data_IF_303867209028
#
_entry.id   IF_303867209028
#
_cell.length_a   1.000
_cell.length_b   1.000
_cell.length_c   1.000
_cell.angle_alpha   90.00
_cell.angle_beta   90.00
_cell.angle_gamma   90.00
#
_symmetry.space_group_name_H-M   'P 1'
#
loop_
_entity.id
_entity.type
_entity.pdbx_description
1 polymer ?
#
# COMPACT_ATOMS: atom_id res chain seq x y z
N UNK A 1 21.25 36.77 -65.27
CA UNK A 1 22.20 35.34 -64.52
C UNK A 1 21.17 35.11 -63.24
N UNK A 2 20.38 33.97 -63.24
CA UNK A 2 19.43 33.52 -62.35
C UNK A 2 20.03 32.74 -61.79
N UNK A 3 20.20 32.65 -60.47
CA UNK A 3 20.86 31.79 -59.05
C UNK A 3 19.17 31.37 -58.58
N UNK A 4 18.97 30.04 -59.10
CA UNK A 4 17.27 29.61 -58.22
C UNK A 4 18.16 28.88 -57.46
N UNK A 5 17.36 29.15 -55.77
CA UNK A 5 18.24 28.48 -54.65
C UNK A 5 16.99 27.60 -54.52
N UNK A 6 17.20 26.36 -54.71
CA UNK A 6 16.33 25.06 -54.00
C UNK A 6 16.10 25.12 -52.57
N UNK A 7 15.15 25.75 -52.30
CA UNK A 7 14.53 25.58 -50.86
C UNK A 7 13.38 24.73 -50.16
N UNK A 8 14.32 23.30 -49.51
CA UNK A 8 13.80 22.51 -49.27
C UNK A 8 11.92 22.41 -48.37
N UNK A 9 11.18 21.67 -49.21
CA UNK A 9 9.74 21.92 -48.34
C UNK A 9 9.87 21.07 -47.12
N UNK A 10 9.65 21.45 -45.99
CA UNK A 10 9.71 20.52 -44.66
C UNK A 10 8.28 20.18 -44.58
N UNK A 11 7.77 18.68 -45.12
CA UNK A 11 6.48 18.31 -44.51
C UNK A 11 6.88 17.78 -43.11
N UNK A 12 6.57 18.49 -42.02
CA UNK A 12 6.23 18.07 -41.27
C UNK A 12 4.91 16.91 -40.72
N UNK A 13 5.15 15.80 -40.60
CA UNK A 13 4.14 14.59 -39.96
C UNK A 13 3.63 15.00 -38.46
N UNK A 14 2.88 15.74 -38.94
CA UNK A 14 1.76 15.61 -36.68
C UNK A 14 1.53 13.95 -37.21
N UNK A 15 2.32 13.27 -36.10
CA UNK A 15 1.49 12.10 -35.66
C UNK A 15 0.66 12.62 -34.80
N UNK A 16 -0.65 12.03 -34.48
CA UNK A 16 -2.03 12.60 -34.02
C UNK A 16 -2.01 10.60 -32.79
N UNK A 17 -1.17 11.18 -31.81
CA UNK A 17 -1.08 9.85 -30.69
C UNK A 17 -2.33 9.56 -30.71
N UNK A 18 -3.36 9.11 -30.88
CA UNK A 18 -4.84 9.15 -29.96
C UNK A 18 -4.70 8.46 -28.59
N UNK A 19 -4.97 9.36 -27.53
CA UNK A 19 -5.03 8.95 -26.36
C UNK A 19 -6.36 8.41 -26.26
N UNK A 20 -6.87 7.28 -25.85
CA UNK A 20 -7.28 6.05 -25.64
C UNK A 20 -8.01 6.63 -24.06
N UNK A 21 -8.79 7.68 -23.89
CA UNK A 21 -9.56 7.62 -22.84
C UNK A 21 -10.18 6.68 -22.75
N UNK A 22 -9.54 5.34 -21.86
CA UNK A 22 -9.79 4.45 -20.84
C UNK A 22 -10.50 4.84 -19.54
N UNK A 23 -12.02 5.61 -19.74
CA UNK A 23 -12.82 5.84 -18.29
C UNK A 23 -13.10 4.81 -17.54
N UNK A 24 -12.35 4.77 -16.62
CA UNK A 24 -12.72 3.10 -15.31
C UNK A 24 -13.58 4.57 -14.34
N UNK A 25 -15.08 4.02 -15.04
CA UNK A 25 -16.33 4.25 -13.79
C UNK A 25 -15.64 3.65 -12.77
N UNK A 26 -15.73 3.79 -12.05
CA UNK A 26 -15.54 3.14 -10.44
C UNK A 26 -16.28 2.83 -9.82
N UNK A 27 -17.38 2.01 -9.90
CA UNK A 27 -18.26 1.08 -9.24
C UNK A 27 -18.82 1.63 -8.14
N UNK A 28 -19.54 2.35 -7.60
CA UNK A 28 -20.16 3.28 -6.66
C UNK A 28 -20.57 2.00 -5.59
N UNK A 29 -19.59 1.80 -4.51
CA UNK A 29 -19.92 0.97 -3.52
C UNK A 29 -21.34 1.28 -2.79
N UNK A 30 -22.29 0.78 -3.17
CA UNK A 30 -24.07 1.23 -2.95
C UNK A 30 -23.78 0.51 -0.78
N UNK A 31 -24.18 1.75 0.31
CA UNK A 31 -24.04 2.21 1.24
C UNK A 31 -25.31 1.12 1.93
N UNK A 32 -25.16 -0.15 1.93
CA UNK A 32 -25.96 -1.38 2.55
C UNK A 32 -24.81 -2.60 2.68
N UNK A 33 -23.25 -2.48 2.33
CA UNK A 33 -22.59 -3.41 3.33
C UNK A 33 -22.17 -3.54 4.46
N UNK A 34 -22.57 -4.38 5.71
CA UNK A 34 -22.86 -4.57 6.72
C UNK A 34 -21.44 -4.92 6.84
N UNK A 35 -20.74 -4.32 7.20
CA UNK A 35 -19.35 -4.61 8.13
C UNK A 35 -18.63 -6.21 7.48
N UNK A 36 -18.15 -5.75 6.34
CA UNK A 36 -17.56 -7.61 5.40
C UNK A 36 -16.22 -6.97 6.16
N UNK A 37 -16.06 -8.02 7.16
CA UNK A 37 -14.55 -8.31 8.04
C UNK A 37 -13.44 -8.39 6.57
N UNK A 38 -12.90 -8.13 6.28
CA UNK A 38 -11.71 -8.57 4.90
C UNK A 38 -10.36 -8.73 5.24
N UNK A 39 -10.09 -9.82 5.45
CA UNK A 39 -8.32 -10.06 6.00
C UNK A 39 -7.77 -10.51 4.68
N UNK A 40 -6.45 -10.19 4.77
CA UNK A 40 -5.32 -10.19 4.24
C UNK A 40 -4.07 -11.08 4.88
N UNK A 41 -3.46 -11.51 4.34
CA UNK A 41 -2.39 -12.70 4.74
C UNK A 41 -2.91 -14.11 5.21
N UNK A 42 -1.76 -14.66 5.79
CA UNK A 42 -0.83 -14.33 6.72
C UNK A 42 0.15 -14.30 5.45
N UNK A 43 1.24 -13.43 5.87
CA UNK A 43 2.55 -13.27 5.48
C UNK A 43 3.44 -13.27 6.07
N UNK A 44 4.62 -13.64 5.57
CA UNK A 44 5.53 -14.38 6.29
C UNK A 44 7.21 -12.86 6.27
N UNK A 45 7.53 -12.74 6.93
CA UNK A 45 8.07 -11.58 7.45
C UNK A 45 9.37 -11.73 8.25
N UNK A 46 10.56 -10.78 7.24
CA UNK A 46 11.71 -11.10 8.67
C UNK A 46 12.31 -9.21 8.69
N UNK A 47 12.06 -8.69 10.12
CA UNK A 47 12.48 -7.26 10.30
C UNK A 47 13.95 -7.12 9.48
N UNK A 48 14.24 -6.14 9.24
CA UNK A 48 15.71 -5.39 8.92
C UNK A 48 15.98 -6.24 7.79
N UNK A 49 15.00 -6.71 6.84
CA UNK A 49 15.83 -7.56 5.58
C UNK A 49 15.17 -6.47 3.97
N UNK A 50 15.11 -5.37 4.30
CA UNK A 50 14.59 -4.31 3.49
C UNK A 50 13.78 -4.23 2.67
N UNK A 51 12.77 -5.58 3.11
CA UNK A 51 11.76 -6.14 2.68
C UNK A 51 10.24 -4.94 3.53
N UNK A 52 8.92 -5.13 2.87
CA UNK A 52 7.74 -4.55 3.83
C UNK A 52 7.62 -6.52 4.37
N UNK A 53 7.04 -6.29 5.19
CA UNK A 53 6.69 -7.19 5.95
C UNK A 53 5.03 -7.93 5.84
N UNK A 54 4.35 -6.82 5.13
CA UNK A 54 2.82 -7.41 4.20
C UNK A 54 2.12 -6.15 3.31
N UNK A 55 1.31 -6.76 3.21
CA UNK A 55 0.44 -5.86 2.31
C UNK A 55 -0.76 -5.85 2.82
N UNK A 56 -1.66 -4.65 2.89
CA UNK A 56 -3.31 -4.49 2.73
C UNK A 56 -3.93 -3.35 2.03
N UNK A 57 -5.24 -3.90 1.48
CA UNK A 57 -5.90 -2.83 0.55
C UNK A 57 -6.86 -2.21 1.55
N UNK A 58 -7.35 -1.08 1.80
CA UNK A 58 -8.26 -0.23 2.74
C UNK A 58 -9.24 -0.08 1.60
N UNK A 59 -10.18 -0.88 1.47
CA UNK A 59 -11.39 -0.11 0.27
C UNK A 59 -12.11 1.22 0.37
N UNK A 60 -11.85 1.84 1.42
CA UNK A 60 -13.32 2.81 1.60
C UNK A 60 -12.15 4.23 3.00
N UNK A 61 -12.62 5.01 2.61
CA UNK A 61 -11.95 5.65 4.07
C UNK A 61 -12.92 5.48 5.55
N UNK A 62 -12.03 5.74 6.33
CA UNK A 62 -12.84 5.26 7.70
C UNK A 62 -12.79 4.00 8.57
N UNK A 63 -12.48 3.01 7.63
CA UNK A 63 -11.98 1.53 7.71
C UNK A 63 -11.09 1.49 8.75
N UNK A 64 -10.97 0.69 9.46
CA UNK A 64 -10.34 0.30 10.59
C UNK A 64 -9.48 -0.84 10.38
N UNK A 65 -7.82 -1.31 10.31
CA UNK A 65 -7.08 -1.81 9.58
C UNK A 65 -6.45 -2.47 11.63
N UNK A 66 -6.83 -3.72 11.86
CA UNK A 66 -5.77 -4.78 12.83
C UNK A 66 -5.06 -5.28 12.08
N UNK A 67 -4.18 -5.13 12.68
CA UNK A 67 -2.79 -5.85 12.25
C UNK A 67 -2.66 -6.99 13.21
N UNK A 68 -1.93 -8.38 13.26
CA UNK A 68 -1.74 -9.52 14.26
C UNK A 68 -0.80 -9.93 13.82
N UNK A 69 0.36 -9.72 14.96
CA UNK A 69 1.40 -10.67 14.68
C UNK A 69 1.42 -12.22 15.48
N UNK A 70 2.21 -13.32 14.59
CA UNK A 70 2.15 -14.58 14.94
C UNK A 70 3.07 -15.44 14.62
N UNK A 71 3.66 -15.89 15.45
CA UNK A 71 5.11 -17.37 15.20
C UNK A 71 6.26 -16.39 14.83
N UNK A 72 6.05 -15.32 16.32
CA UNK A 72 7.46 -14.19 15.98
C UNK A 72 8.33 -14.57 17.17
N UNK A 73 9.54 -15.08 16.37
CA UNK A 73 10.61 -15.77 17.14
C UNK A 73 11.50 -14.59 17.88
N UNK A 74 10.56 -13.65 18.77
CA UNK A 74 11.12 -12.45 19.46
C UNK A 74 10.44 -12.50 21.06
N UNK A 75 10.98 -12.64 21.72
CA UNK A 75 10.38 -11.80 23.33
C UNK A 75 10.38 -10.48 23.36
N UNK A 76 9.52 -9.59 23.47
CA UNK A 76 9.58 -8.39 23.69
C UNK A 76 8.45 -7.58 23.00
N UNK A 77 8.16 -6.52 23.35
CA UNK A 77 6.82 -5.86 23.02
C UNK A 77 7.50 -5.61 20.95
N UNK A 78 7.25 -5.84 20.26
CA UNK A 78 7.10 -5.63 18.64
C UNK A 78 6.41 -4.53 18.66
N UNK A 79 7.22 -3.30 17.56
CA UNK A 79 6.40 -2.46 16.92
C UNK A 79 6.11 -2.38 15.86
N UNK A 80 4.80 -1.98 14.88
CA UNK A 80 4.03 -2.10 14.16
C UNK A 80 4.18 -0.76 13.48
N UNK A 81 4.10 -0.02 12.20
CA UNK A 81 3.42 0.81 11.72
C UNK A 81 2.99 0.61 9.92
N UNK A 82 1.93 1.32 9.46
CA UNK A 82 1.57 1.30 7.97
C UNK A 82 1.96 2.19 7.07
N UNK A 83 2.76 1.92 5.90
CA UNK A 83 2.59 2.74 4.83
C UNK A 83 2.15 2.99 3.76
N UNK A 84 1.99 3.84 3.15
CA UNK A 84 0.58 4.06 2.24
C UNK A 84 1.75 4.01 0.74
N UNK A 85 1.29 2.85 0.00
CA UNK A 85 2.35 2.66 -0.83
C UNK A 85 2.48 3.95 -2.06
N UNK A 86 1.01 4.83 -2.02
CA UNK A 86 0.79 5.69 -3.19
C UNK A 86 1.94 7.33 -2.61
N UNK A 87 1.23 7.89 -1.50
CA UNK A 87 1.81 8.69 -0.90
C UNK A 87 3.26 8.65 0.07
N UNK A 88 3.88 7.87 -0.09
CA UNK A 88 5.22 7.38 0.93
C UNK A 88 4.45 7.39 2.32
N UNK A 89 3.72 8.02 2.84
CA UNK A 89 3.39 8.45 4.12
C UNK A 89 3.25 7.54 5.01
N UNK A 90 3.77 7.24 5.93
CA UNK A 90 3.71 6.11 7.59
C UNK A 90 2.60 6.69 8.47
N UNK A 91 2.21 6.16 9.10
CA UNK A 91 2.23 5.93 10.41
C UNK A 91 3.13 6.08 11.55
N UNK A 92 2.86 6.41 12.64
CA UNK A 92 4.29 6.18 13.84
C UNK A 92 3.98 4.84 13.88
N UNK A 93 5.51 4.52 14.43
CA UNK A 93 5.61 2.88 14.80
C UNK A 93 4.62 2.83 16.41
N UNK A 94 4.22 1.54 16.43
CA UNK A 94 3.36 1.62 18.24
C UNK A 94 3.50 0.09 18.11
N UNK A 95 3.27 0.00 19.92
CA UNK A 95 3.36 -1.54 20.12
C UNK A 95 2.22 -2.24 19.61
N UNK A 96 2.32 -3.41 19.21
CA UNK A 96 1.62 -4.33 19.37
C UNK A 96 1.38 -5.42 20.60
N UNK A 97 -0.01 -5.20 21.10
CA UNK A 97 -0.14 -5.78 22.07
C UNK A 97 -0.30 -7.00 22.87
N UNK A 98 0.67 -7.55 23.96
CA UNK A 98 -0.09 -8.91 24.45
C UNK A 98 -1.66 -9.09 24.58
N UNK A 99 -2.33 -10.20 24.72
CA UNK A 99 -1.68 -11.55 24.21
C UNK A 99 -1.33 -11.57 22.92
N UNK A 100 -2.03 -11.14 22.22
CA UNK A 100 -2.69 -11.43 20.53
C UNK A 100 -1.40 -10.78 19.49
N UNK A 101 -0.53 -10.33 20.01
CA UNK A 101 0.35 -8.79 19.51
C UNK A 101 -0.56 -7.97 18.05
N UNK A 102 -1.50 -7.52 18.57
CA UNK A 102 -2.20 -6.92 17.97
C UNK A 102 -2.46 -5.51 17.70
N UNK A 103 -2.90 -4.50 17.16
CA UNK A 103 -2.68 -3.20 17.08
C UNK A 103 -3.95 -2.71 15.67
N UNK A 104 -4.54 -1.88 16.63
CA UNK A 104 -6.04 -1.85 15.31
C UNK A 104 -5.09 0.14 14.69
N UNK A 105 -5.00 0.52 13.54
CA UNK A 105 -5.07 1.67 13.03
C UNK A 105 -6.86 1.97 12.62
N UNK A 106 -7.14 2.95 13.06
CA UNK A 106 -8.76 3.97 12.83
C UNK A 106 -8.54 4.74 11.71
N UNK A 107 -9.51 4.93 11.26
CA UNK A 107 -9.83 5.81 10.07
C UNK A 107 -9.53 6.17 9.07
N UNK A 108 -8.44 5.12 8.66
CA UNK A 108 -7.87 5.18 7.52
C UNK A 108 -8.15 5.09 6.30
N UNK A 109 -7.55 6.19 5.52
CA UNK A 109 -7.72 6.34 4.15
C UNK A 109 -8.28 5.33 2.94
N UNK A 110 -8.77 5.64 2.24
CA UNK A 110 -8.73 4.05 1.26
C UNK A 110 -6.93 4.43 0.89
N UNK A 111 -6.78 3.06 0.26
CA UNK A 111 -5.68 2.80 -0.47
C UNK A 111 -4.44 1.70 -0.55
N UNK A 112 -3.49 1.19 -0.93
CA UNK A 112 -2.67 0.29 -0.44
C UNK A 112 -1.97 0.35 0.52
N UNK A 113 -1.50 -0.39 1.42
CA UNK A 113 -0.50 -0.14 2.93
C UNK A 113 0.33 -1.52 3.19
N UNK A 114 1.32 -1.01 3.06
CA UNK A 114 2.62 -1.88 3.80
C UNK A 114 2.80 -1.84 5.08
N UNK A 115 2.89 -3.12 5.61
CA UNK A 115 2.92 -3.23 7.09
C UNK A 115 4.66 -3.11 7.25
N UNK A 116 5.24 -2.75 8.58
CA UNK A 116 6.65 -2.81 8.67
C UNK A 116 6.28 -3.23 10.43
N UNK A 117 6.84 -4.37 10.44
CA UNK A 117 7.36 -4.40 12.02
C UNK A 117 8.73 -4.36 12.39
N UNK A 118 9.16 -3.89 14.17
CA UNK A 118 10.54 -3.83 14.00
C UNK A 118 10.63 -4.46 15.77
N UNK A 119 11.47 -5.03 16.07
CA UNK A 119 11.99 -5.34 17.52
C UNK A 119 12.99 -4.66 17.69
N UNK A 120 13.16 -3.47 17.75
CA UNK A 120 14.29 -3.02 18.35
C UNK A 120 16.01 -3.56 17.11
N UNK A 121 16.22 -3.82 18.12
CA UNK A 121 18.36 -4.22 17.47
C UNK A 121 18.20 -5.12 17.37
N UNK A 122 17.44 -6.14 17.29
CA UNK A 122 17.22 -7.72 17.13
C UNK A 122 16.91 -8.08 15.31
N UNK A 123 17.19 -8.98 14.76
CA UNK A 123 16.54 -9.50 13.44
C UNK A 123 15.41 -10.17 13.98
N UNK A 124 14.25 -10.57 13.78
CA UNK A 124 13.55 -10.93 14.14
C UNK A 124 12.57 -11.79 12.99
N UNK A 125 11.96 -13.05 12.94
CA UNK A 125 10.99 -13.26 11.91
C UNK A 125 9.12 -14.11 12.43
N UNK A 126 8.11 -13.95 11.89
CA UNK A 126 7.00 -14.82 12.15
C UNK A 126 6.31 -14.20 10.82
N UNK A 127 4.79 -14.32 11.26
CA UNK A 127 3.43 -14.03 10.03
C UNK A 127 3.41 -12.81 10.46
N UNK A 128 2.53 -11.96 9.78
CA UNK A 128 1.39 -10.68 9.93
C UNK A 128 0.26 -11.09 9.07
N UNK A 129 -0.87 -10.50 9.85
CA UNK A 129 -1.99 -10.26 8.61
C UNK A 129 -2.62 -9.44 9.24
N UNK A 130 -3.98 -9.23 8.17
CA UNK A 130 -4.44 -7.41 8.40
C UNK A 130 -5.67 -7.95 8.84
N UNK A 131 -6.74 -7.22 9.11
CA UNK A 131 -8.40 -7.32 9.40
C UNK A 131 -8.60 -5.86 8.81
N UNK A 132 -9.69 -5.57 7.48
CA UNK A 132 -10.22 -4.29 7.57
C UNK A 132 -11.65 -4.85 7.80
N UNK A 133 -11.79 -3.46 8.98
CA UNK A 133 -13.14 -3.55 9.27
C UNK A 133 -14.00 -1.90 8.77
#
# INVERSE_FOLDING_TARGET
MYKILFSLLLVTVISVVAFGNTSHASEAITKDDVTLLKTFGPYKFKTKDGKWDGKVVVPSGGADVTVTVRNLNFYGEPLVRLCNASSGNCTGFGPLRQPLLTRTFTDMLPGTYYGDVVTGVVTSSGTISFDVR
#
